data_IF_395969371320
#
_entry.id   IF_395969371320
#
_cell.length_a   1.000
_cell.length_b   1.000
_cell.length_c   1.000
_cell.angle_alpha   90.00
_cell.angle_beta   90.00
_cell.angle_gamma   90.00
#
_symmetry.space_group_name_H-M   'P 1'
#
loop_
_entity.id
_entity.type
_entity.pdbx_description
1 polymer ?
#
# COMPACT_ATOMS: atom_id res chain seq x y z
N UNK A 1 -27.77 1.82 -29.77
CA UNK A 1 -27.44 1.95 -28.40
C UNK A 1 -27.01 0.35 -28.27
N UNK A 2 -25.45 0.76 -27.84
CA UNK A 2 -23.84 -0.34 -27.26
C UNK A 2 -22.91 0.08 -26.75
N UNK A 3 -22.99 0.07 -25.75
CA UNK A 3 -21.48 -0.28 -24.85
C UNK A 3 -22.40 -0.04 -23.34
N UNK A 4 -22.18 -0.80 -22.40
CA UNK A 4 -21.09 -2.14 -22.16
C UNK A 4 -21.39 -2.65 -21.40
N UNK A 5 -20.91 -4.13 -20.80
CA UNK A 5 -21.31 -4.94 -19.58
C UNK A 5 -20.49 -4.87 -18.83
N UNK A 6 -21.23 -4.51 -17.79
CA UNK A 6 -20.45 -5.14 -16.17
C UNK A 6 -19.15 -4.59 -15.55
N UNK A 7 -18.14 -3.84 -15.77
CA UNK A 7 -17.64 -3.73 -15.49
C UNK A 7 -17.12 -2.54 -14.28
N UNK A 8 -18.18 -1.39 -14.35
CA UNK A 8 -17.58 0.10 -13.98
C UNK A 8 -17.64 -0.01 -12.32
N UNK A 9 -18.37 -0.66 -11.40
CA UNK A 9 -18.72 -0.53 -10.15
C UNK A 9 -16.90 -1.17 -9.64
N UNK A 10 -16.69 -2.03 -9.65
CA UNK A 10 -15.70 -2.65 -9.38
C UNK A 10 -13.89 -1.40 -9.46
N UNK A 11 -14.03 -0.75 -10.32
CA UNK A 11 -12.70 -0.17 -10.73
C UNK A 11 -13.16 1.40 -9.92
N UNK A 12 -13.94 1.82 -10.27
CA UNK A 12 -14.40 3.12 -9.18
C UNK A 12 -14.35 2.84 -7.67
N UNK A 13 -15.00 1.65 -7.20
CA UNK A 13 -14.62 1.49 -6.01
C UNK A 13 -12.88 0.88 -5.64
N UNK A 14 -12.36 0.49 -6.44
CA UNK A 14 -10.89 0.51 -6.44
C UNK A 14 -10.00 1.44 -6.37
N UNK A 15 -10.38 2.79 -7.53
CA UNK A 15 -9.49 4.14 -7.36
C UNK A 15 -10.46 4.57 -6.13
N UNK A 16 -11.35 5.08 -5.53
CA UNK A 16 -12.28 5.66 -4.07
C UNK A 16 -11.09 5.20 -3.17
N UNK A 17 -10.80 3.55 -3.06
CA UNK A 17 -9.64 3.03 -1.77
C UNK A 17 -8.52 3.68 -2.13
N UNK A 18 -7.80 3.61 -3.69
CA UNK A 18 -6.44 4.27 -4.22
C UNK A 18 -6.72 5.85 -3.39
N UNK A 19 -7.45 6.88 -3.59
CA UNK A 19 -7.62 7.98 -3.41
C UNK A 19 -7.49 8.10 -1.74
N UNK A 20 -8.48 7.17 -1.09
CA UNK A 20 -8.05 7.00 0.47
C UNK A 20 -6.90 6.46 1.11
N UNK A 21 -5.99 5.95 0.21
CA UNK A 21 -4.75 5.36 0.81
C UNK A 21 -3.88 6.41 0.89
N UNK A 22 -3.54 7.34 -0.80
CA UNK A 22 -3.16 8.43 -1.06
C UNK A 22 -3.52 9.43 0.12
N UNK A 23 -4.66 9.44 0.64
CA UNK A 23 -5.03 10.72 1.83
C UNK A 23 -4.24 10.33 3.14
N UNK A 24 -4.26 9.19 3.35
CA UNK A 24 -3.47 8.26 4.30
C UNK A 24 -2.23 8.53 4.60
N UNK A 25 -1.47 8.44 3.00
CA UNK A 25 -0.04 8.37 2.99
C UNK A 25 0.35 10.23 3.55
N UNK A 26 -0.24 11.25 2.81
CA UNK A 26 -0.30 12.44 2.80
C UNK A 26 -0.19 12.82 4.53
N UNK A 27 -1.34 12.06 5.15
CA UNK A 27 -1.62 12.24 6.56
C UNK A 27 -0.44 11.87 7.14
N UNK A 28 0.71 11.26 6.79
CA UNK A 28 1.45 10.21 7.27
C UNK A 28 2.83 11.37 7.46
N UNK A 29 3.04 12.09 6.34
CA UNK A 29 4.00 13.02 5.55
C UNK A 29 3.79 14.06 7.07
N UNK A 30 3.52 14.28 7.70
CA UNK A 30 3.00 15.12 8.91
C UNK A 30 4.01 14.77 10.63
N UNK A 31 4.15 13.19 10.32
CA UNK A 31 4.41 12.63 11.53
C UNK A 31 5.95 12.81 11.60
N UNK A 32 6.20 13.31 13.08
CA UNK A 32 7.92 13.42 13.39
C UNK A 32 8.50 12.00 13.61
N UNK A 33 9.31 11.86 12.73
CA UNK A 33 10.00 10.57 12.89
C UNK A 33 10.68 10.22 14.16
N UNK A 34 10.56 11.37 15.03
CA UNK A 34 11.25 11.06 16.20
C UNK A 34 10.14 10.28 17.58
N UNK A 35 8.97 10.42 17.17
CA UNK A 35 7.82 10.32 17.57
C UNK A 35 7.47 8.83 17.30
N UNK A 36 7.93 7.65 17.79
CA UNK A 36 8.02 5.98 17.40
C UNK A 36 6.33 6.09 17.27
N UNK A 37 5.59 6.35 18.48
CA UNK A 37 4.14 5.99 18.66
C UNK A 37 3.80 6.00 17.60
N UNK A 38 3.75 7.32 17.17
CA UNK A 38 2.95 8.29 16.22
C UNK A 38 2.92 7.32 14.52
N UNK A 39 5.18 7.09 15.05
CA UNK A 39 5.25 6.54 13.45
C UNK A 39 4.00 4.90 13.30
N UNK A 40 4.54 4.11 13.91
CA UNK A 40 3.79 2.93 14.56
C UNK A 40 2.40 2.91 13.78
N UNK A 41 1.88 4.07 14.54
CA UNK A 41 0.11 4.40 13.86
C UNK A 41 -0.11 4.63 12.79
N UNK A 42 0.40 5.29 11.84
CA UNK A 42 0.31 5.71 10.64
C UNK A 42 1.04 4.44 10.08
N UNK A 43 1.92 3.58 9.93
CA UNK A 43 2.26 1.80 9.29
C UNK A 43 1.07 1.23 9.43
N UNK A 44 0.25 1.31 10.75
CA UNK A 44 -0.69 0.18 11.20
C UNK A 44 -2.12 0.75 9.91
N UNK A 45 -2.10 2.50 9.82
CA UNK A 45 -3.17 2.84 9.52
C UNK A 45 -3.06 2.58 7.57
N UNK A 46 -1.82 2.94 6.97
CA UNK A 46 -1.30 3.03 5.91
C UNK A 46 -1.54 1.08 5.42
N UNK A 47 -0.85 0.08 6.35
CA UNK A 47 -1.22 -0.85 6.19
C UNK A 47 -3.03 -1.71 5.79
N UNK A 48 -3.55 -1.13 7.04
CA UNK A 48 -5.14 -1.17 6.39
C UNK A 48 -6.01 -0.72 5.52
N UNK A 49 -5.22 0.58 4.92
CA UNK A 49 -5.59 0.89 3.81
C UNK A 49 -5.27 0.69 2.60
N UNK A 50 -3.74 -0.37 2.59
CA UNK A 50 -3.56 -1.44 1.60
C UNK A 50 -4.13 -2.91 1.44
N UNK A 51 -4.79 -3.09 2.80
CA UNK A 51 -5.99 -4.00 2.69
C UNK A 51 -7.29 -3.77 2.04
N UNK A 52 -7.66 -2.82 2.12
CA UNK A 52 -8.93 -1.91 1.59
C UNK A 52 -8.86 -2.06 0.27
N UNK A 53 -7.51 -2.01 -0.08
CA UNK A 53 -7.21 -1.66 -1.71
C UNK A 53 -7.32 -2.89 -2.55
N UNK A 54 -6.81 -3.56 -1.51
CA UNK A 54 -6.50 -5.18 -1.84
C UNK A 54 -7.91 -5.74 -2.29
N UNK A 55 -9.15 -5.84 -1.52
CA UNK A 55 -10.59 -6.28 -1.15
C UNK A 55 -11.33 -5.46 -2.07
N UNK A 56 -11.13 -4.53 -3.07
CA UNK A 56 -11.18 -3.37 -3.80
C UNK A 56 -10.84 -3.92 -5.31
N UNK A 57 -9.33 -4.03 -5.41
CA UNK A 57 -8.99 -4.72 -6.42
C UNK A 57 -9.77 -5.40 -7.56
N UNK A 58 -9.47 -4.99 -9.07
CA UNK A 58 -9.99 -5.65 -10.00
C UNK A 58 -8.83 -6.79 -10.14
N UNK A 59 -9.25 -7.76 -11.14
CA UNK A 59 -8.75 -9.22 -11.16
C UNK A 59 -7.11 -9.00 -11.81
N UNK A 60 -6.89 -8.34 -12.78
CA UNK A 60 -5.88 -7.85 -13.59
C UNK A 60 -4.94 -7.28 -12.16
N UNK A 61 -5.37 -6.57 -11.51
CA UNK A 61 -3.97 -6.17 -10.74
C UNK A 61 -3.80 -6.44 -9.14
N UNK A 62 -4.74 -7.67 -8.65
CA UNK A 62 -5.47 -8.08 -7.71
C UNK A 62 -3.58 -8.30 -7.04
N UNK A 63 -3.12 -9.31 -7.85
CA UNK A 63 -1.97 -9.63 -7.00
C UNK A 63 -0.90 -8.70 -6.96
N UNK A 64 -0.51 -7.72 -8.21
CA UNK A 64 0.48 -6.24 -7.65
C UNK A 64 -0.10 -5.93 -6.66
N UNK A 65 -1.33 -5.89 -5.80
CA UNK A 65 -1.91 -5.18 -4.90
C UNK A 65 -1.29 -5.96 -4.41
N UNK A 66 -1.72 -7.11 -4.06
CA UNK A 66 -1.57 -8.08 -2.63
C UNK A 66 0.30 -8.16 -2.34
N UNK A 67 1.42 -8.06 -3.05
CA UNK A 67 2.35 -8.08 -3.06
C UNK A 67 2.61 -6.43 -1.95
N UNK A 68 2.12 -5.33 -2.65
CA UNK A 68 1.95 -3.98 -1.59
C UNK A 68 1.42 -4.47 -0.36
N UNK A 69 0.49 -4.58 -0.39
CA UNK A 69 -0.21 -5.29 1.42
C UNK A 69 0.95 -6.19 1.70
N UNK A 70 1.26 -6.90 1.51
CA UNK A 70 2.45 -7.79 2.15
C UNK A 70 3.42 -6.84 2.67
N UNK A 71 4.06 -6.43 2.01
CA UNK A 71 5.15 -5.57 1.91
C UNK A 71 4.53 -4.65 3.19
N UNK A 72 3.48 -4.17 3.25
CA UNK A 72 3.38 -2.88 3.84
C UNK A 72 3.04 -3.33 5.60
N UNK A 73 2.10 -4.47 5.37
CA UNK A 73 2.05 -5.84 6.68
C UNK A 73 2.96 -6.09 7.40
N UNK A 74 4.16 -7.12 6.26
CA UNK A 74 5.59 -7.33 6.94
C UNK A 74 6.60 -6.44 7.44
N UNK A 75 6.23 -4.33 7.09
CA UNK A 75 6.77 -3.58 7.51
C UNK A 75 6.51 -3.11 9.08
N UNK A 76 5.05 -3.21 9.48
CA UNK A 76 4.32 -3.06 10.37
C UNK A 76 4.89 -3.65 11.16
N UNK A 77 4.59 -5.15 11.12
CA UNK A 77 5.10 -6.07 12.15
C UNK A 77 6.61 -6.30 12.09
N UNK A 78 7.48 -6.44 11.47
CA UNK A 78 8.88 -5.57 11.91
C UNK A 78 8.84 -4.04 12.91
N UNK A 79 8.11 -3.20 12.71
CA UNK A 79 8.29 -1.99 13.32
C UNK A 79 7.48 -2.92 14.93
N UNK A 80 6.79 -3.16 14.90
CA UNK A 80 5.99 -3.73 15.88
C UNK A 80 7.08 -4.78 16.79
N UNK A 81 7.74 -5.71 16.04
CA UNK A 81 8.75 -6.48 16.71
C UNK A 81 9.98 -5.90 17.06
N UNK A 82 10.17 -4.46 16.87
CA UNK A 82 11.79 -4.04 17.63
C UNK A 82 11.02 -2.99 17.90
N UNK A 83 12.32 -2.74 19.03
CA UNK A 83 12.36 -1.72 20.13
C UNK A 83 13.13 -0.12 19.25
N UNK A 84 12.02 1.12 19.24
CA UNK A 84 12.39 1.69 18.31
C UNK A 84 14.25 2.89 19.03
N UNK A 85 14.54 2.34 20.22
CA UNK A 85 16.19 2.82 20.76
C UNK A 85 17.09 1.64 20.25
N UNK A 86 16.46 1.09 19.59
CA UNK A 86 17.51 0.12 18.98
C UNK A 86 17.09 0.11 17.64
N UNK A 87 18.51 1.05 17.02
CA UNK A 87 18.08 1.51 15.87
C UNK A 87 18.41 0.58 14.61
N UNK A 88 19.60 -0.59 15.22
CA UNK A 88 20.05 -1.46 14.47
C UNK A 88 19.35 -2.56 14.37
N UNK A 89 18.89 -3.32 15.28
CA UNK A 89 17.59 -4.14 15.25
C UNK A 89 16.70 -3.89 14.94
N UNK A 90 16.10 -2.88 14.35
CA UNK A 90 14.98 -2.06 13.68
C UNK A 90 15.76 -2.45 12.26
N UNK A 91 16.58 -1.54 11.62
CA UNK A 91 16.95 -1.21 9.98
C UNK A 91 17.06 -3.21 10.20
N UNK A 92 17.32 -4.30 10.80
CA UNK A 92 17.57 -5.45 10.10
C UNK A 92 16.46 -5.91 10.29
N UNK A 93 15.40 -5.87 10.66
CA UNK A 93 14.12 -6.48 10.79
C UNK A 93 13.31 -5.47 9.73
N UNK A 94 13.50 -4.61 9.14
CA UNK A 94 12.90 -4.03 7.93
C UNK A 94 13.77 -4.19 6.71
N UNK A 95 15.16 -4.61 6.89
CA UNK A 95 15.21 -5.20 5.45
C UNK A 95 14.62 -7.16 5.58
N UNK A 96 14.83 -7.62 6.22
CA UNK A 96 14.23 -9.34 6.57
C UNK A 96 13.25 -9.03 6.03
N UNK A 97 12.67 -8.08 6.33
CA UNK A 97 10.97 -7.83 5.80
C UNK A 97 10.93 -7.92 4.64
N UNK A 98 11.60 -6.84 4.04
CA UNK A 98 11.48 -6.43 2.40
C UNK A 98 12.46 -8.19 1.45
N UNK A 99 13.37 -8.63 2.12
CA UNK A 99 13.80 -9.75 1.98
C UNK A 99 12.72 -10.71 0.88
N UNK A 100 11.60 -11.31 1.48
CA UNK A 100 10.77 -11.77 0.74
C UNK A 100 10.17 -11.29 -0.56
N UNK A 101 10.17 -9.86 -0.89
CA UNK A 101 9.46 -9.40 -1.86
C UNK A 101 10.63 -8.72 -2.75
N UNK A 102 11.35 -8.89 -2.74
CA UNK A 102 12.82 -7.65 -3.23
C UNK A 102 12.48 -8.22 -4.62
N UNK A 103 12.39 -9.32 -5.20
CA UNK A 103 12.47 -9.75 -6.51
C UNK A 103 10.83 -9.19 -7.23
N UNK A 104 9.57 -8.97 -6.64
CA UNK A 104 8.61 -8.74 -6.81
C UNK A 104 7.77 -7.20 -6.81
N UNK A 105 8.06 -6.69 -6.43
CA UNK A 105 7.82 -5.40 -5.68
C UNK A 105 8.06 -4.42 -6.53
N UNK A 106 9.14 -4.24 -7.14
CA UNK A 106 9.72 -3.53 -7.88
C UNK A 106 8.59 -3.59 -9.42
N UNK A 107 7.88 -4.83 -9.90
CA UNK A 107 7.26 -4.97 -10.98
C UNK A 107 5.44 -4.88 -10.79
N UNK A 108 5.20 -5.17 -9.42
CA UNK A 108 4.02 -4.85 -8.73
C UNK A 108 3.72 -3.08 -8.69
N UNK A 109 4.62 -2.68 -8.09
CA UNK A 109 4.69 -1.20 -8.38
C UNK A 109 4.58 -0.72 -9.21
N UNK A 110 5.40 -0.23 -10.55
CA UNK A 110 5.13 -0.36 -11.71
C UNK A 110 3.85 -0.52 -12.28
N UNK A 111 3.18 -1.80 -12.33
CA UNK A 111 1.97 -2.51 -12.80
C UNK A 111 1.49 -1.59 -11.83
N UNK A 112 1.04 -1.38 -10.76
CA UNK A 112 -0.03 -0.77 -10.03
C UNK A 112 -0.03 0.66 -10.31
N UNK A 113 0.94 1.74 -10.37
CA UNK A 113 1.24 2.53 -10.76
C UNK A 113 0.51 3.17 -12.27
N UNK A 114 1.01 2.11 -13.42
CA UNK A 114 0.25 2.56 -14.53
C UNK A 114 -1.00 1.84 -14.73
N UNK A 115 -1.59 1.01 -14.05
CA UNK A 115 -2.82 1.15 -13.82
C UNK A 115 -3.97 2.07 -12.89
N UNK A 116 -3.21 2.79 -11.92
CA UNK A 116 -4.14 3.81 -11.30
C UNK A 116 -4.06 4.89 -12.24
N UNK A 117 -3.08 5.17 -12.80
CA UNK A 117 -2.34 6.19 -14.06
C UNK A 117 -3.77 5.97 -14.97
N UNK A 118 -4.20 5.07 -15.92
CA UNK A 118 -5.15 5.11 -16.29
C UNK A 118 -6.18 5.01 -16.48
N UNK A 119 -6.59 4.27 -15.04
CA UNK A 119 -7.84 4.17 -14.31
C UNK A 119 -8.61 5.25 -13.46
N UNK A 120 -7.68 5.80 -12.99
CA UNK A 120 -8.15 6.34 -11.33
C UNK A 120 -7.54 7.98 -11.51
N UNK A 121 -7.34 8.27 -12.51
CA UNK A 121 -7.18 9.84 -12.93
C UNK A 121 -8.01 10.20 -14.16
N UNK A 122 -8.33 11.31 -13.97
CA UNK A 122 -9.13 12.20 -14.73
C UNK A 122 -8.13 11.98 -15.89
N UNK A 123 -9.15 11.98 -17.04
CA UNK A 123 -8.27 12.21 -18.20
C UNK A 123 -8.64 13.62 -18.38
N UNK A 124 -7.87 14.12 -18.97
CA UNK A 124 -7.61 16.15 -19.42
C UNK A 124 -8.44 16.44 -20.22
#
# INVERSE_FOLDING_TARGET
MLAGCGGGASVERFCDSVADLGNADLAALGTRDTDDPAVRAQLQRISAKFDSVLDASPADIRDDVAVLAGVTAALEDAARATDSRNQFDRAAAVLAALEPFEQDLPGAATRYNDYVTRNCTPAP
#
